data_IF_837495907270
#
_entry.id   IF_837495907270
#
_cell.length_a   1.000
_cell.length_b   1.000
_cell.length_c   1.000
_cell.angle_alpha   90.00
_cell.angle_beta   90.00
_cell.angle_gamma   90.00
#
_symmetry.space_group_name_H-M   'P 1'
#
loop_
_entity.id
_entity.type
_entity.pdbx_description
1 polymer ?
#
# COMPACT_ATOMS: atom_id res chain seq x y z
N UNK A 1 -52.80 -1.95 24.89
CA UNK A 1 -52.75 -3.92 23.86
C UNK A 1 -51.04 -3.20 24.14
N UNK A 2 -50.08 -3.76 24.39
CA UNK A 2 -48.94 -4.07 23.23
C UNK A 2 -48.90 -4.99 22.38
N UNK A 3 -48.42 -5.05 21.32
CA UNK A 3 -47.77 -5.88 20.46
C UNK A 3 -46.40 -5.94 20.33
N UNK A 4 -45.83 -7.28 21.16
CA UNK A 4 -45.18 -7.92 20.70
C UNK A 4 -44.29 -8.30 19.56
N UNK A 5 -43.24 -7.61 18.88
CA UNK A 5 -42.60 -7.93 17.37
C UNK A 5 -41.97 -9.51 17.34
N UNK A 6 -42.88 -10.35 16.40
CA UNK A 6 -42.32 -11.58 16.51
C UNK A 6 -40.82 -11.74 16.15
N UNK A 7 -39.50 -12.48 16.65
CA UNK A 7 -38.35 -12.08 16.74
C UNK A 7 -38.09 -13.53 16.25
N UNK A 8 -37.81 -12.99 14.24
CA UNK A 8 -36.94 -14.25 13.71
C UNK A 8 -35.87 -14.60 13.75
N UNK A 9 -35.87 -15.90 14.70
CA UNK A 9 -33.96 -16.75 14.56
C UNK A 9 -33.60 -16.76 13.27
N UNK A 10 -33.03 -15.83 12.83
CA UNK A 10 -31.97 -15.88 12.05
C UNK A 10 -30.36 -16.76 12.61
N UNK A 11 -30.73 -17.84 12.04
CA UNK A 11 -29.27 -18.71 11.64
C UNK A 11 -27.88 -17.98 12.17
N UNK A 12 -27.29 -17.63 12.86
CA UNK A 12 -25.44 -16.94 13.04
C UNK A 12 -24.81 -18.02 11.76
N UNK A 13 -24.93 -16.73 10.34
CA UNK A 13 -23.74 -17.44 9.93
C UNK A 13 -22.24 -16.84 9.97
N UNK A 14 -21.38 -17.91 10.69
CA UNK A 14 -19.95 -17.52 10.40
C UNK A 14 -19.21 -17.46 9.29
N UNK A 15 -19.30 -16.02 9.08
CA UNK A 15 -18.53 -15.64 7.70
C UNK A 15 -17.13 -16.80 7.61
N UNK A 16 -16.07 -16.93 8.68
CA UNK A 16 -14.85 -17.27 8.71
C UNK A 16 -14.74 -18.81 8.62
N UNK A 17 -15.90 -19.31 8.27
CA UNK A 17 -15.78 -21.48 8.05
C UNK A 17 -15.59 -21.60 6.17
N UNK A 18 -15.16 -20.65 5.74
CA UNK A 18 -15.33 -20.54 3.86
C UNK A 18 -13.76 -20.39 4.10
N UNK A 19 -13.09 -19.90 4.98
CA UNK A 19 -11.71 -19.80 4.65
C UNK A 19 -10.83 -21.19 4.34
N UNK A 20 -10.49 -21.46 2.80
CA UNK A 20 -9.66 -22.76 2.12
C UNK A 20 -8.67 -22.20 2.82
N UNK A 21 -7.88 -23.37 3.68
CA UNK A 21 -6.41 -23.11 4.26
C UNK A 21 -5.34 -23.39 3.08
N UNK A 22 -6.00 -23.44 1.60
CA UNK A 22 -5.06 -23.26 0.04
C UNK A 22 -4.37 -21.94 -0.12
N UNK A 23 -3.72 -21.47 1.12
CA UNK A 23 -2.75 -20.43 0.74
C UNK A 23 -1.91 -21.23 0.10
N UNK A 24 -1.38 -20.31 -1.20
CA UNK A 24 -0.23 -20.67 -1.58
C UNK A 24 1.26 -20.50 -1.11
N UNK A 25 1.69 -21.13 -0.81
CA UNK A 25 2.74 -21.20 0.09
C UNK A 25 4.12 -20.36 -0.50
N UNK A 26 4.53 -19.28 -0.25
CA UNK A 26 4.67 -17.76 -1.30
C UNK A 26 3.66 -16.83 -1.41
N UNK A 27 3.97 -16.07 -0.23
CA UNK A 27 3.40 -14.55 0.39
C UNK A 27 4.48 -13.74 -0.75
N UNK A 28 4.16 -13.81 -2.05
CA UNK A 28 4.42 -12.62 -2.10
C UNK A 28 3.80 -11.45 -2.18
N UNK A 29 4.75 -10.27 -2.57
CA UNK A 29 4.43 -8.89 -1.65
C UNK A 29 3.04 -8.45 -1.43
N UNK A 30 2.51 -8.45 -0.19
CA UNK A 30 1.13 -8.00 0.58
C UNK A 30 1.27 -6.20 0.02
N UNK A 31 1.71 -6.15 -1.06
CA UNK A 31 1.32 -4.57 -1.59
C UNK A 31 0.27 -5.30 -2.70
N UNK A 32 -0.76 -5.48 -2.63
CA UNK A 32 -1.74 -4.76 -3.57
C UNK A 32 -1.74 -3.27 -4.58
N UNK A 33 -1.22 -2.79 -3.90
CA UNK A 33 -0.87 -1.49 -4.85
C UNK A 33 0.94 -1.59 -4.80
N UNK A 34 0.87 -2.40 -5.89
CA UNK A 34 2.65 -1.89 -6.66
C UNK A 34 2.56 -0.70 -7.58
N UNK A 35 3.95 0.16 -6.45
CA UNK A 35 4.00 1.45 -7.39
C UNK A 35 4.07 1.55 -8.33
N UNK A 36 3.26 1.71 -9.54
CA UNK A 36 3.11 1.67 -11.08
C UNK A 36 4.02 2.77 -11.40
N UNK A 37 5.28 3.04 -11.55
CA UNK A 37 6.16 3.89 -11.83
C UNK A 37 5.85 3.69 -13.67
N UNK A 38 4.58 4.12 -14.56
CA UNK A 38 4.25 4.06 -15.84
C UNK A 38 4.62 5.42 -16.29
N UNK A 39 5.54 6.13 -15.56
CA UNK A 39 6.00 7.27 -16.70
C UNK A 39 7.02 7.11 -18.00
N UNK A 40 6.48 7.54 -18.61
CA UNK A 40 7.44 7.10 -20.31
C UNK A 40 8.52 7.88 -20.28
N UNK A 41 8.67 8.90 -19.15
CA UNK A 41 9.88 9.33 -18.98
C UNK A 41 10.94 8.38 -18.13
N UNK A 42 12.13 7.86 -18.41
CA UNK A 42 12.95 7.60 -17.43
C UNK A 42 13.64 8.13 -16.63
N UNK A 43 13.68 9.15 -16.89
CA UNK A 43 14.40 9.91 -15.29
C UNK A 43 13.47 10.42 -15.00
N UNK A 44 12.24 10.33 -14.71
CA UNK A 44 10.65 10.73 -13.98
C UNK A 44 10.92 9.30 -12.75
N UNK A 45 11.09 8.21 -13.82
CA UNK A 45 11.37 6.64 -12.80
C UNK A 45 12.56 7.04 -11.96
N UNK A 46 13.52 6.66 -12.25
CA UNK A 46 14.80 7.03 -11.50
C UNK A 46 14.37 7.95 -10.47
N UNK A 47 14.20 8.83 -10.35
CA UNK A 47 13.69 9.85 -9.47
C UNK A 47 12.76 9.47 -7.87
N UNK A 48 11.65 8.57 -9.05
CA UNK A 48 10.69 8.20 -8.20
C UNK A 48 11.01 7.01 -7.16
N UNK A 49 11.71 6.30 -8.13
CA UNK A 49 12.65 5.14 -6.97
C UNK A 49 13.43 5.45 -6.07
N UNK A 50 14.42 6.41 -6.63
CA UNK A 50 15.31 7.09 -4.72
C UNK A 50 14.19 7.69 -4.36
N UNK A 51 13.79 8.79 -4.45
CA UNK A 51 12.77 9.02 -3.30
C UNK A 51 12.27 8.07 -2.57
N UNK A 52 11.38 7.13 -3.13
CA UNK A 52 11.15 5.52 -2.39
C UNK A 52 12.23 4.71 -1.54
N UNK A 53 13.43 4.63 -1.55
CA UNK A 53 14.40 4.15 -1.00
C UNK A 53 15.34 4.76 0.05
N UNK A 54 14.72 6.42 -0.73
CA UNK A 54 15.15 7.56 0.88
C UNK A 54 13.74 7.32 2.13
N UNK A 55 12.26 7.12 1.53
CA UNK A 55 11.27 7.20 2.04
C UNK A 55 11.62 5.87 3.15
N UNK A 56 12.37 5.18 2.71
CA UNK A 56 12.40 3.46 3.58
C UNK A 56 13.85 3.41 4.52
N UNK A 57 14.62 4.24 3.93
CA UNK A 57 15.63 4.27 4.48
C UNK A 57 15.40 5.10 6.13
N UNK A 58 14.62 6.28 6.02
CA UNK A 58 14.52 6.69 6.85
C UNK A 58 13.29 6.85 7.29
N UNK A 59 12.37 5.64 7.32
CA UNK A 59 11.37 5.19 7.47
C UNK A 59 10.53 6.61 8.10
N UNK A 60 10.21 7.38 6.84
CA UNK A 60 9.19 8.43 6.60
C UNK A 60 8.18 8.29 6.10
N UNK A 61 6.98 8.77 5.89
CA UNK A 61 5.88 8.77 5.29
C UNK A 61 5.86 9.73 4.13
N UNK A 62 6.18 11.21 4.77
CA UNK A 62 6.43 12.13 3.82
C UNK A 62 7.74 12.78 3.83
N UNK A 63 8.19 13.10 2.50
CA UNK A 63 9.80 13.91 2.09
C UNK A 63 9.56 15.61 2.10
N UNK A 64 10.29 15.97 2.71
CA UNK A 64 10.14 17.67 2.91
C UNK A 64 10.98 18.04 1.38
N UNK A 65 10.93 18.98 1.39
CA UNK A 65 11.42 19.64 0.20
C UNK A 65 12.86 19.88 0.13
N UNK A 66 13.72 19.75 1.10
CA UNK A 66 15.09 20.06 1.59
C UNK A 66 15.64 18.25 1.28
N UNK A 67 14.70 17.19 1.77
CA UNK A 67 15.55 16.32 1.43
C UNK A 67 14.68 15.59 -0.04
N UNK A 68 13.79 16.14 -0.42
CA UNK A 68 14.02 16.03 -2.02
C UNK A 68 14.61 16.55 -2.40
N UNK A 69 15.41 17.88 -2.41
CA UNK A 69 16.47 18.79 -3.01
C UNK A 69 17.94 17.67 -2.66
N UNK A 70 17.98 16.79 -1.59
CA UNK A 70 18.97 16.27 -1.36
C UNK A 70 19.44 14.87 -2.13
N UNK A 71 18.08 14.35 -2.66
CA UNK A 71 17.78 13.18 -3.31
C UNK A 71 18.29 13.91 -4.80
N UNK A 72 17.46 14.51 -5.50
CA UNK A 72 18.10 15.22 -6.58
C UNK A 72 19.62 15.45 -6.71
N UNK A 73 20.09 16.49 -6.02
CA UNK A 73 21.67 16.38 -6.43
C UNK A 73 22.79 15.38 -5.72
N UNK A 74 21.93 14.37 -5.29
CA UNK A 74 22.59 12.80 -4.83
C UNK A 74 22.17 12.25 -6.45
N UNK A 75 21.51 12.33 -7.44
CA UNK A 75 21.25 12.03 -8.00
C UNK A 75 22.01 12.84 -9.77
N UNK A 76 22.56 13.69 -8.74
CA UNK A 76 23.64 14.65 -9.99
C UNK A 76 22.80 15.43 -10.73
N UNK A 77 21.29 15.53 -10.60
CA UNK A 77 20.79 16.59 -11.31
C UNK A 77 20.91 17.81 -10.79
N UNK A 78 21.78 19.00 -11.63
CA UNK A 78 22.13 20.48 -11.12
C UNK A 78 21.41 21.05 -12.21
N UNK A 79 20.62 22.10 -11.73
CA UNK A 79 20.56 23.39 -12.63
C UNK A 79 21.55 23.93 -13.60
#
# INVERSE_FOLDING_TARGET
MKQVTEQQSATFQDRRQGRDDSRPDGIGERRQFSNSYNSENQDVNELAQAIDQYKLRHRRRFITFEELHSVVTGLGYHK
#
